data_IF_798378278240
#
_entry.id   IF_798378278240
#
_cell.length_a   1.000
_cell.length_b   1.000
_cell.length_c   1.000
_cell.angle_alpha   90.00
_cell.angle_beta   90.00
_cell.angle_gamma   90.00
#
_symmetry.space_group_name_H-M   'P 1'
#
loop_
_entity.id
_entity.type
_entity.pdbx_description
1 polymer ?
#
# COMPACT_ATOMS: atom_id res chain seq x y z
N UNK A 1 -49.91 -62.97 -27.28
CA UNK A 1 -51.03 -62.06 -27.44
C UNK A 1 -50.35 -60.78 -27.57
N UNK A 2 -51.00 -60.47 -29.26
CA UNK A 2 -52.46 -60.01 -29.51
C UNK A 2 -52.80 -58.63 -29.13
N UNK A 3 -52.34 -57.68 -30.12
CA UNK A 3 -53.63 -56.38 -30.45
C UNK A 3 -53.49 -55.63 -29.57
N UNK A 4 -53.04 -53.95 -29.36
CA UNK A 4 -54.13 -53.22 -30.09
C UNK A 4 -53.16 -52.30 -31.22
N UNK A 5 -54.04 -52.09 -32.54
CA UNK A 5 -53.80 -51.15 -33.65
C UNK A 5 -55.15 -50.42 -33.61
N UNK A 6 -55.14 -49.30 -32.89
CA UNK A 6 -56.26 -48.20 -34.23
C UNK A 6 -55.79 -46.40 -33.81
N UNK A 7 -55.14 -46.01 -34.67
CA UNK A 7 -55.61 -45.77 -35.46
C UNK A 7 -56.90 -44.00 -35.20
N UNK A 8 -55.83 -43.00 -35.62
CA UNK A 8 -56.68 -41.87 -35.83
C UNK A 8 -55.68 -40.79 -36.25
N UNK A 9 -55.76 -40.06 -37.34
CA UNK A 9 -54.96 -38.96 -37.92
C UNK A 9 -55.65 -37.34 -37.42
N UNK A 10 -55.07 -36.66 -37.06
CA UNK A 10 -55.32 -35.07 -37.75
C UNK A 10 -53.71 -34.18 -37.51
N UNK A 11 -53.97 -34.00 -38.86
CA UNK A 11 -52.80 -33.02 -39.22
C UNK A 11 -53.15 -31.97 -39.08
N UNK A 12 -52.27 -30.78 -37.76
CA UNK A 12 -52.43 -29.31 -37.83
C UNK A 12 -51.30 -29.14 -38.28
N UNK A 13 -51.11 -28.30 -39.95
CA UNK A 13 -50.36 -27.73 -40.23
C UNK A 13 -50.65 -25.89 -39.65
N UNK A 14 -50.09 -25.27 -38.40
CA UNK A 14 -49.68 -24.50 -38.32
C UNK A 14 -48.58 -23.92 -38.66
N UNK A 15 -49.11 -22.30 -39.87
CA UNK A 15 -48.00 -21.89 -40.38
C UNK A 15 -47.27 -21.24 -39.18
N UNK A 16 -46.09 -21.04 -39.75
CA UNK A 16 -45.13 -19.67 -39.60
C UNK A 16 -44.53 -19.53 -38.39
N UNK A 17 -43.24 -19.38 -37.86
CA UNK A 17 -42.56 -18.29 -37.21
C UNK A 17 -41.37 -18.66 -37.11
N UNK A 18 -40.49 -17.84 -37.84
CA UNK A 18 -39.28 -17.03 -38.53
C UNK A 18 -38.44 -17.58 -36.77
N UNK A 19 -37.13 -18.12 -36.93
CA UNK A 19 -36.72 -17.89 -35.72
C UNK A 19 -35.54 -16.38 -35.90
N UNK A 20 -35.76 -16.09 -34.58
CA UNK A 20 -35.02 -14.76 -33.94
C UNK A 20 -33.19 -15.18 -34.17
N UNK A 21 -32.47 -14.09 -34.32
CA UNK A 21 -31.23 -14.11 -34.08
C UNK A 21 -30.94 -14.44 -32.90
N UNK A 22 -29.43 -15.49 -32.45
CA UNK A 22 -29.32 -15.18 -30.99
C UNK A 22 -27.83 -13.88 -31.47
N UNK A 23 -28.39 -13.16 -30.04
CA UNK A 23 -27.92 -11.77 -30.00
C UNK A 23 -26.40 -12.59 -29.00
N UNK A 24 -25.44 -12.39 -29.58
CA UNK A 24 -23.96 -13.08 -28.82
C UNK A 24 -23.93 -11.89 -28.32
N UNK A 25 -23.43 -12.03 -26.58
CA UNK A 25 -22.76 -11.21 -25.65
C UNK A 25 -21.57 -11.30 -25.91
N UNK A 26 -20.65 -10.34 -26.77
CA UNK A 26 -19.24 -10.35 -26.67
C UNK A 26 -19.06 -9.36 -25.21
N UNK A 27 -18.49 -9.97 -24.78
CA UNK A 27 -17.98 -9.58 -23.31
C UNK A 27 -16.75 -8.31 -23.70
N UNK A 28 -17.04 -7.30 -24.93
CA UNK A 28 -15.65 -7.24 -25.14
C UNK A 28 -15.47 -5.88 -24.15
N UNK A 29 -14.39 -6.11 -23.26
CA UNK A 29 -13.44 -5.16 -22.46
C UNK A 29 -12.73 -4.33 -23.09
N UNK A 30 -13.42 -2.92 -24.13
CA UNK A 30 -12.59 -2.59 -24.92
C UNK A 30 -11.95 -1.65 -23.85
N UNK A 31 -10.24 -1.80 -23.85
CA UNK A 31 -9.52 -0.87 -23.68
C UNK A 31 -9.92 0.57 -24.21
N UNK A 32 -9.54 1.81 -23.37
CA UNK A 32 -9.99 2.91 -23.74
C UNK A 32 -9.03 3.34 -25.14
N UNK A 33 -9.34 3.55 -26.07
CA UNK A 33 -9.06 4.23 -27.59
C UNK A 33 -9.17 5.49 -27.27
N UNK A 34 -8.55 6.21 -26.66
CA UNK A 34 -8.68 7.95 -26.94
C UNK A 34 -9.67 8.85 -28.20
N UNK A 35 -10.52 8.71 -28.12
CA UNK A 35 -10.89 9.73 -29.73
C UNK A 35 -9.76 10.56 -30.67
N UNK A 36 -9.72 9.94 -32.06
CA UNK A 36 -9.03 10.79 -32.72
C UNK A 36 -8.90 12.30 -32.79
N UNK A 37 -10.21 12.90 -32.29
CA UNK A 37 -10.45 14.58 -32.52
C UNK A 37 -10.13 15.18 -31.22
N UNK A 38 -9.54 14.80 -30.21
CA UNK A 38 -9.16 15.62 -29.14
C UNK A 38 -7.88 16.08 -28.97
N UNK A 39 -8.20 16.93 -28.79
CA UNK A 39 -7.31 18.63 -29.04
C UNK A 39 -6.39 19.22 -28.03
N UNK A 40 -7.26 18.15 -26.79
CA UNK A 40 -6.75 18.78 -25.32
C UNK A 40 -5.28 18.03 -25.18
N UNK A 41 -4.17 18.72 -23.84
CA UNK A 41 -2.96 18.29 -23.57
C UNK A 41 -3.13 16.57 -23.15
N UNK A 42 -1.88 15.69 -23.91
CA UNK A 42 -2.73 14.08 -23.88
C UNK A 42 -2.44 14.08 -22.60
N UNK A 43 -3.56 12.91 -22.26
CA UNK A 43 -3.61 12.30 -20.97
C UNK A 43 -2.68 12.01 -20.29
N UNK A 44 -1.85 12.36 -19.02
CA UNK A 44 -0.68 12.19 -18.82
C UNK A 44 0.08 10.76 -18.54
N UNK A 45 1.33 10.44 -18.97
CA UNK A 45 1.24 9.08 -19.35
C UNK A 45 0.83 7.92 -18.33
N UNK A 46 0.07 6.85 -18.49
CA UNK A 46 -0.51 6.52 -17.62
C UNK A 46 0.73 5.64 -16.39
N UNK A 47 2.03 6.10 -16.90
CA UNK A 47 3.40 5.29 -15.74
C UNK A 47 3.65 6.42 -14.84
N UNK A 48 2.63 7.87 -15.27
CA UNK A 48 2.55 9.26 -14.17
C UNK A 48 1.37 9.49 -13.55
N UNK A 49 0.67 8.08 -13.39
CA UNK A 49 -1.12 8.52 -12.60
C UNK A 49 -0.15 8.13 -11.05
N UNK A 50 -1.15 9.19 -10.21
CA UNK A 50 -1.11 8.81 -8.91
C UNK A 50 -0.79 7.01 -8.57
N UNK A 51 -2.08 6.67 -9.34
CA UNK A 51 -2.83 4.97 -9.05
C UNK A 51 -1.33 3.96 -9.72
N UNK A 52 -0.97 4.39 -10.66
CA UNK A 52 0.23 3.56 -11.19
C UNK A 52 1.62 3.79 -10.42
N UNK A 53 1.95 4.85 -9.63
CA UNK A 53 2.55 5.31 -9.21
C UNK A 53 2.50 4.23 -7.40
N UNK A 54 1.44 4.52 -6.55
CA UNK A 54 1.41 3.73 -5.79
C UNK A 54 1.62 2.15 -5.58
N UNK A 55 0.89 1.66 -7.05
CA UNK A 55 0.67 0.35 -7.41
C UNK A 55 2.31 -0.02 -7.45
N UNK A 56 3.34 0.54 -8.46
CA UNK A 56 4.72 0.32 -8.36
C UNK A 56 5.40 0.42 -6.43
N UNK A 57 4.78 1.08 -6.19
CA UNK A 57 5.48 2.01 -4.97
C UNK A 57 4.88 0.21 -4.03
N UNK A 58 3.85 -0.39 -3.97
CA UNK A 58 3.54 -1.31 -3.41
C UNK A 58 4.15 -2.42 -3.66
N UNK A 59 4.40 -2.62 -4.91
CA UNK A 59 4.93 -4.01 -5.05
C UNK A 59 6.91 -3.69 -5.53
N UNK A 60 7.04 -2.71 -5.37
CA UNK A 60 8.61 -2.65 -4.98
C UNK A 60 8.85 -2.50 -3.11
N UNK A 61 7.89 -2.34 -2.34
CA UNK A 61 7.77 -2.72 -0.74
C UNK A 61 7.92 -4.28 -1.27
N UNK A 62 7.21 -5.16 -1.40
CA UNK A 62 6.34 -6.28 -1.36
C UNK A 62 7.72 -7.11 -1.61
N UNK A 63 8.21 -6.81 -2.49
CA UNK A 63 9.97 -7.76 -3.10
C UNK A 63 11.05 -7.28 -2.67
N UNK A 64 10.81 -6.18 -1.47
CA UNK A 64 12.19 -5.43 -0.55
C UNK A 64 12.69 -4.90 -1.22
N UNK A 65 12.62 -3.83 -2.08
CA UNK A 65 13.38 -3.33 -2.98
C UNK A 65 13.16 -1.80 -2.66
N UNK A 66 13.70 -1.54 -1.32
CA UNK A 66 13.17 -0.44 -0.26
C UNK A 66 13.74 0.64 -0.87
N UNK A 67 15.00 0.82 -1.61
CA UNK A 67 15.65 2.20 -2.20
C UNK A 67 14.43 2.57 -3.85
N UNK A 68 13.83 1.65 -4.45
CA UNK A 68 12.49 2.25 -5.54
C UNK A 68 11.29 2.51 -5.01
N UNK A 69 10.76 1.98 -3.85
CA UNK A 69 10.18 2.17 -3.01
C UNK A 69 10.04 3.43 -2.33
N UNK A 70 11.37 3.66 -1.66
CA UNK A 70 11.16 5.03 -1.02
C UNK A 70 11.21 6.32 -2.74
N UNK A 71 11.78 5.95 -3.50
CA UNK A 71 11.74 6.77 -4.55
C UNK A 71 10.00 7.33 -5.30
N UNK A 72 8.97 5.88 -5.35
CA UNK A 72 7.80 6.05 -5.28
C UNK A 72 7.27 6.82 -4.46
N UNK A 73 7.35 6.67 -3.19
CA UNK A 73 6.33 6.98 -2.48
C UNK A 73 7.10 8.63 -2.21
N UNK A 74 8.56 9.16 -2.01
CA UNK A 74 9.12 10.87 -2.58
C UNK A 74 7.99 11.44 -3.60
N UNK A 75 7.71 10.40 -4.66
CA UNK A 75 6.67 11.26 -5.49
C UNK A 75 5.68 11.39 -5.03
N UNK A 76 4.80 10.08 -4.39
CA UNK A 76 3.66 10.31 -4.15
C UNK A 76 3.25 11.50 -2.99
N UNK A 77 4.38 11.21 -2.41
CA UNK A 77 4.21 13.05 -1.04
C UNK A 77 4.15 14.39 -1.77
N UNK A 78 4.71 14.42 -3.42
CA UNK A 78 4.67 15.45 -4.08
C UNK A 78 3.12 15.64 -4.94
N UNK A 79 2.94 14.71 -5.31
CA UNK A 79 1.68 14.46 -6.28
C UNK A 79 0.06 14.53 -4.96
N UNK A 80 0.28 13.83 -3.80
CA UNK A 80 -0.58 14.07 -2.83
C UNK A 80 -0.20 14.81 -1.34
N UNK A 81 -0.15 15.61 -1.48
CA UNK A 81 0.68 16.45 -0.19
C UNK A 81 -0.48 16.54 1.26
N UNK A 82 -1.60 16.14 1.01
CA UNK A 82 -2.37 16.21 1.56
C UNK A 82 -2.35 14.52 2.14
N UNK A 83 -2.17 13.71 1.48
CA UNK A 83 -2.00 12.52 1.86
C UNK A 83 -1.18 11.82 3.09
N UNK A 84 -1.52 11.63 3.90
CA UNK A 84 -1.02 10.70 5.01
C UNK A 84 0.19 9.62 4.59
N UNK A 85 -1.02 8.21 3.59
CA UNK A 85 -0.35 7.40 3.76
C UNK A 85 1.20 7.07 3.13
N UNK A 86 1.55 8.08 2.17
CA UNK A 86 3.30 7.95 1.50
C UNK A 86 3.99 8.20 2.77
N UNK A 87 3.93 9.47 3.22
CA UNK A 87 4.44 9.69 4.57
C UNK A 87 4.36 8.71 5.87
N UNK A 88 3.51 7.63 5.94
CA UNK A 88 3.41 7.11 6.54
C UNK A 88 4.28 5.32 6.18
N UNK A 89 4.50 5.21 5.13
CA UNK A 89 4.93 3.95 4.33
C UNK A 89 6.37 4.40 4.07
N UNK A 90 7.15 5.29 4.03
CA UNK A 90 8.26 6.37 4.42
C UNK A 90 8.68 5.96 5.69
N UNK A 91 8.07 6.40 6.59
CA UNK A 91 8.28 6.06 7.78
C UNK A 91 8.80 4.33 8.39
N UNK A 92 8.33 3.73 7.90
CA UNK A 92 8.01 2.47 8.03
C UNK A 92 9.28 1.81 7.43
N UNK A 93 9.49 2.64 6.18
CA UNK A 93 10.71 1.75 5.08
C UNK A 93 12.04 2.58 6.07
N UNK A 94 11.99 3.47 6.32
CA UNK A 94 13.32 3.68 6.98
C UNK A 94 13.42 3.33 8.44
N UNK A 95 12.39 3.11 9.02
CA UNK A 95 12.66 2.34 10.35
C UNK A 95 12.89 1.01 10.32
N UNK A 96 12.57 0.38 9.27
CA UNK A 96 13.47 -0.53 8.98
C UNK A 96 14.88 -0.75 8.28
N UNK A 97 15.22 0.84 7.62
CA UNK A 97 16.64 0.48 7.47
C UNK A 97 17.28 1.21 8.90
N UNK A 98 16.78 1.30 9.71
CA UNK A 98 17.86 1.79 10.71
C UNK A 98 17.68 3.47 10.77
N UNK A 99 17.47 4.32 9.55
CA UNK A 99 17.56 5.53 9.22
C UNK A 99 16.72 6.07 10.27
N UNK A 100 16.81 6.27 11.39
CA UNK A 100 15.60 6.43 12.72
C UNK A 100 15.30 7.70 12.45
N UNK A 101 16.03 8.97 12.45
CA UNK A 101 16.11 10.15 12.07
C UNK A 101 14.75 10.60 10.96
N UNK A 102 15.25 9.83 9.91
CA UNK A 102 14.07 10.12 8.42
C UNK A 102 12.92 9.54 8.84
N UNK A 103 12.94 8.34 9.78
CA UNK A 103 11.88 7.77 9.97
C UNK A 103 10.66 8.45 10.83
N UNK A 104 11.50 9.10 11.92
CA UNK A 104 10.70 9.93 12.87
C UNK A 104 9.96 11.40 12.07
N UNK A 105 10.76 12.06 10.97
CA UNK A 105 10.56 13.18 10.62
C UNK A 105 8.93 13.04 9.75
N UNK A 106 9.42 11.07 8.86
CA UNK A 106 7.94 10.82 7.88
C UNK A 106 6.69 10.76 8.64
N UNK A 107 7.11 10.29 9.81
CA UNK A 107 6.09 10.10 10.57
C UNK A 107 4.93 11.10 11.22
N UNK A 108 6.31 12.04 11.67
CA UNK A 108 5.60 13.40 12.18
C UNK A 108 4.80 14.13 10.67
N UNK A 109 5.33 14.07 9.32
CA UNK A 109 4.55 14.52 8.75
C UNK A 109 3.54 13.93 8.08
N UNK A 110 3.32 12.46 8.06
CA UNK A 110 1.88 11.78 7.93
C UNK A 110 1.15 12.35 9.49
N UNK A 111 1.30 12.43 10.40
CA UNK A 111 0.71 12.99 11.36
C UNK A 111 0.17 14.35 11.43
N UNK A 112 1.01 15.13 10.59
CA UNK A 112 0.44 16.37 10.47
C UNK A 112 -0.68 16.53 9.45
N UNK A 113 -0.67 15.42 8.32
CA UNK A 113 -1.94 15.26 7.49
C UNK A 113 -3.22 14.50 8.11
N UNK A 114 -3.40 13.44 8.79
CA UNK A 114 -4.35 12.61 9.56
C UNK A 114 -3.06 12.17 10.91
N UNK A 115 -4.36 12.57 11.92
CA UNK A 115 -4.24 11.92 13.36
C UNK A 115 -4.10 9.89 13.23
N UNK A 116 -3.44 9.42 13.70
CA UNK A 116 -3.38 8.22 13.31
C UNK A 116 -2.92 7.29 14.20
N UNK A 117 -3.65 6.56 15.25
CA UNK A 117 -2.70 5.66 16.45
C UNK A 117 -1.68 5.04 15.95
N UNK A 118 -1.63 4.10 14.97
CA UNK A 118 -0.62 3.39 14.18
C UNK A 118 0.50 4.08 14.29
N UNK A 119 0.26 5.48 12.99
CA UNK A 119 1.50 6.58 12.82
C UNK A 119 2.22 6.77 13.98
N UNK A 120 1.34 6.98 15.32
CA UNK A 120 1.91 7.63 16.46
C UNK A 120 2.50 6.35 16.78
N UNK A 121 1.75 4.97 17.22
CA UNK A 121 2.54 3.84 17.84
C UNK A 121 3.76 3.58 17.39
N UNK A 122 4.25 3.89 15.57
CA UNK A 122 5.23 3.71 15.31
C UNK A 122 6.48 4.97 15.38
N UNK A 123 6.17 5.74 15.50
CA UNK A 123 6.83 7.11 15.95
C UNK A 123 7.27 6.68 17.56
N UNK A 124 6.43 6.60 18.35
CA UNK A 124 7.15 6.42 19.96
C UNK A 124 8.28 4.99 19.64
N UNK A 125 8.10 3.73 18.83
CA UNK A 125 8.90 2.86 18.77
C UNK A 125 10.30 3.27 18.00
N UNK A 126 10.43 4.40 17.21
CA UNK A 126 11.46 5.02 16.71
C UNK A 126 11.86 5.94 17.84
N UNK A 127 11.07 6.76 18.95
CA UNK A 127 11.23 7.61 19.63
C UNK A 127 12.43 6.97 20.55
N UNK A 128 12.11 6.01 21.45
CA UNK A 128 12.32 4.86 22.05
C UNK A 128 14.12 4.62 21.52
N UNK A 129 13.81 4.18 20.75
CA UNK A 129 14.98 3.40 19.68
C UNK A 129 16.37 4.71 19.47
N UNK A 130 15.88 5.86 19.04
CA UNK A 130 17.04 7.31 19.05
C UNK A 130 17.35 7.27 20.68
N UNK A 131 16.30 7.57 21.61
CA UNK A 131 16.49 8.08 22.80
C UNK A 131 17.65 6.54 23.43
N UNK A 132 17.48 5.48 23.13
CA UNK A 132 18.03 4.51 23.64
C UNK A 132 19.65 4.83 22.60
N UNK A 133 19.85 5.09 21.24
CA UNK A 133 21.17 5.10 21.01
C UNK A 133 21.47 6.51 21.24
N UNK A 134 21.43 7.52 21.68
CA UNK A 134 21.66 8.82 22.76
C UNK A 134 22.14 8.20 23.96
N UNK A 135 21.42 7.76 24.47
CA UNK A 135 22.07 7.33 25.91
C UNK A 135 23.12 6.71 25.53
N UNK A 136 23.48 5.36 24.89
CA UNK A 136 24.32 4.57 24.43
C UNK A 136 25.57 5.34 24.08
N UNK A 137 25.56 6.45 22.87
CA UNK A 137 26.55 7.17 23.04
C UNK A 137 27.03 8.24 23.88
N UNK A 138 26.35 8.70 24.98
CA UNK A 138 26.56 9.22 26.15
C UNK A 138 27.26 8.46 27.22
N UNK A 139 26.96 7.17 27.47
CA UNK A 139 27.75 6.28 28.01
C UNK A 139 28.94 5.70 27.84
N UNK A 140 28.86 6.10 26.66
CA UNK A 140 30.88 5.48 25.70
C UNK A 140 31.82 6.85 25.96
N UNK A 141 31.12 7.89 26.59
CA UNK A 141 31.56 9.32 26.54
C UNK A 141 32.21 9.66 28.05
N UNK A 142 31.09 8.97 28.68
CA UNK A 142 31.18 9.16 30.32
C UNK A 142 32.11 8.78 31.24
N UNK A 143 33.38 8.98 31.77
CA UNK A 143 33.69 8.48 32.68
C UNK A 143 33.13 7.17 33.29
N UNK A 144 33.86 5.74 33.46
CA UNK A 144 33.85 4.92 34.32
C UNK A 144 33.19 5.23 35.46
N UNK A 145 33.56 5.48 35.98
CA UNK A 145 33.35 6.64 37.85
C UNK A 145 32.20 7.23 37.38
N UNK A 146 32.12 8.05 36.35
CA UNK A 146 30.62 8.84 36.36
C UNK A 146 28.83 7.96 37.36
N UNK A 147 28.69 9.00 38.03
CA UNK A 147 26.95 8.46 37.94
C UNK A 147 26.08 8.63 37.15
N UNK A 148 26.03 9.42 36.32
CA UNK A 148 25.33 9.13 34.93
C UNK A 148 25.35 8.17 34.06
N UNK A 149 26.88 8.02 34.20
CA UNK A 149 26.60 6.49 33.20
C UNK A 149 26.38 5.17 34.12
N UNK A 150 26.11 4.94 35.18
CA UNK A 150 25.45 4.28 36.22
C UNK A 150 24.20 3.93 35.32
N UNK A 151 23.85 5.04 35.55
CA UNK A 151 22.15 5.56 35.61
C UNK A 151 21.58 5.62 34.41
N UNK A 152 22.89 5.31 33.08
CA UNK A 152 22.37 4.94 32.01
C UNK A 152 22.77 4.00 31.66
N UNK A 153 23.31 2.84 32.29
CA UNK A 153 23.90 1.46 32.63
C UNK A 153 22.24 0.60 32.95
N UNK A 154 21.28 1.19 34.46
CA UNK A 154 20.62 0.82 34.83
C UNK A 154 19.07 1.10 33.91
N UNK A 155 18.81 2.04 33.49
CA UNK A 155 17.66 2.38 32.50
C UNK A 155 17.57 1.67 31.36
N UNK A 156 19.31 1.42 30.52
CA UNK A 156 19.12 0.35 29.39
C UNK A 156 18.74 -0.43 29.62
N UNK A 157 19.54 -1.35 30.93
CA UNK A 157 18.92 -2.54 31.52
C UNK A 157 17.39 -2.45 31.59
N UNK A 158 16.80 -1.92 32.73
CA UNK A 158 15.58 -1.92 32.61
C UNK A 158 14.29 -1.89 31.20
N UNK A 159 14.89 -1.12 30.07
CA UNK A 159 13.92 -1.33 29.33
C UNK A 159 14.60 -2.23 28.22
N UNK A 160 15.54 -2.91 28.51
CA UNK A 160 15.52 -4.69 27.88
C UNK A 160 15.23 -5.68 28.45
N UNK A 161 14.80 -5.17 30.02
CA UNK A 161 14.09 -6.21 30.50
C UNK A 161 12.39 -6.16 30.08
N UNK A 162 12.04 -4.89 29.98
CA UNK A 162 10.49 -4.85 30.21
C UNK A 162 10.31 -4.65 28.50
N UNK A 163 10.62 -4.32 27.63
CA UNK A 163 10.53 -4.10 26.15
C UNK A 163 10.79 -5.12 25.26
N UNK A 164 11.46 -6.72 25.43
CA UNK A 164 11.50 -7.74 25.02
C UNK A 164 10.75 -8.66 25.58
N UNK A 165 9.55 -9.18 24.85
CA UNK A 165 9.33 -10.81 25.47
C UNK A 165 9.65 -11.63 24.95
#
# INVERSE_FOLDING_TARGET
>A
MLRWLLATTFAVILSGCAPLPVVGVETAVRSPVAPSDWTGPAPPPQSASPVFIEERARQADETGRRDVAEGYYLQLTRLKPNDAAPWFRLGNLYAEQGRLDSAERAYREALRRRDDAKTLHNLGLVQVKLGVGALREAQTRLPSTDAARQETRELLQTLLETALP
#
